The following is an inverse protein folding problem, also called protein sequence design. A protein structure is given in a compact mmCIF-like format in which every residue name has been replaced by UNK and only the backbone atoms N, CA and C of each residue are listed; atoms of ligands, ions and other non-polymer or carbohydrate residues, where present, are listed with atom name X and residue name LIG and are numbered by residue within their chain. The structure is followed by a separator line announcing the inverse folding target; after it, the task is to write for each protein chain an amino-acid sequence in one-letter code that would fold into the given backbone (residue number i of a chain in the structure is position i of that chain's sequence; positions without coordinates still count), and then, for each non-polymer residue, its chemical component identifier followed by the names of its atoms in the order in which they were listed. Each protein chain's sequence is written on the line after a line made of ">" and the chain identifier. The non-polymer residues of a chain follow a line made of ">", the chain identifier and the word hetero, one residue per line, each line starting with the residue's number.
data_IF_275242136905
#
_entry.id   IF_275242136905
#
_cell.length_a   1.000
_cell.length_b   1.000
_cell.length_c   1.000
_cell.angle_alpha   90.00
_cell.angle_beta   90.00
_cell.angle_gamma   90.00
#
_symmetry.space_group_name_H-M   'P 1'
#
loop_
_entity.id
_entity.type
_entity.pdbx_description
1 polymer ?
#
# COMPACT_ATOMS: atom_id res chain seq x y z
N UNK A 1 -0.41 -0.14 -0.22
CA UNK A 1 -0.90 -0.88 0.64
C UNK A 1 0.22 -1.95 0.68
N UNK A 2 0.48 -2.68 1.88
CA UNK A 2 1.16 -3.36 2.36
C UNK A 2 0.36 -5.10 1.56
N UNK A 3 -0.79 -4.81 1.38
CA UNK A 3 -1.43 -6.09 1.45
C UNK A 3 -1.58 -6.11 0.13
N UNK A 4 -1.89 -5.22 -1.18
CA UNK A 4 -1.80 -5.55 -2.47
C UNK A 4 -0.76 -6.06 -2.74
N UNK A 5 0.66 -5.45 -2.10
CA UNK A 5 1.88 -5.73 -2.53
C UNK A 5 2.30 -7.00 -2.13
N UNK A 6 2.09 -7.77 -1.17
CA UNK A 6 1.96 -8.88 -0.62
C UNK A 6 1.14 -10.31 -1.85
N UNK A 7 0.08 -9.56 -1.79
CA UNK A 7 -0.81 -10.45 -3.09
C UNK A 7 -0.40 -10.21 -3.92
N UNK A 8 0.44 -9.52 -4.63
CA UNK A 8 1.27 -9.50 -5.60
C UNK A 8 2.40 -9.98 -5.80
N UNK A 9 3.56 -9.96 -4.67
CA UNK A 9 4.44 -10.85 -4.57
C UNK A 9 4.22 -12.38 -4.74
N UNK A 10 3.35 -12.72 -4.20
CA UNK A 10 2.91 -13.99 -4.08
C UNK A 10 2.35 -14.59 -5.60
N UNK A 11 1.78 -13.53 -6.32
CA UNK A 11 1.40 -13.77 -7.91
C UNK A 11 2.54 -14.03 -8.43
N UNK A 12 3.49 -13.17 -8.38
CA UNK A 12 4.68 -13.44 -9.30
C UNK A 12 5.52 -15.06 -8.60
N UNK A 13 5.72 -15.06 -7.62
CA UNK A 13 5.72 -16.11 -6.62
C UNK A 13 5.52 -17.50 -7.10
N UNK A 14 3.88 -17.49 -7.28
CA UNK A 14 3.34 -18.58 -8.23
C UNK A 14 3.97 -18.81 -9.57
N UNK A 15 3.93 -17.53 -10.69
CA UNK A 15 4.14 -17.34 -12.26
C UNK A 15 5.96 -17.72 -12.21
N UNK A 16 6.46 -17.85 -11.42
CA UNK A 16 8.16 -17.69 -11.22
C UNK A 16 9.03 -16.70 -11.56
N UNK A 17 8.18 -15.60 -11.84
CA UNK A 17 8.80 -14.66 -11.78
C UNK A 17 9.26 -13.58 -10.96
N UNK A 18 11.02 -13.76 -10.88
CA UNK A 18 11.43 -12.88 -10.34
C UNK A 18 11.04 -11.47 -10.19
N UNK A 19 11.47 -10.85 -9.14
CA UNK A 19 11.77 -9.69 -8.53
C UNK A 19 12.30 -9.52 -7.06
N UNK A 20 13.11 -7.67 -7.01
CA UNK A 20 14.18 -7.80 -6.42
C UNK A 20 13.81 -7.86 -4.69
N UNK A 21 14.33 -8.16 -3.87
CA UNK A 21 14.13 -7.87 -2.46
C UNK A 21 13.93 -6.68 -2.16
N UNK A 22 14.62 -5.52 -2.83
CA UNK A 22 14.41 -4.08 -1.93
C UNK A 22 13.07 -3.59 -2.41
N UNK A 23 12.31 -4.11 -2.84
CA UNK A 23 10.99 -4.05 -3.16
C UNK A 23 10.04 -3.84 -1.82
N UNK A 24 10.23 -4.51 -0.78
CA UNK A 24 9.97 -4.56 -0.42
C UNK A 24 10.44 -3.45 1.26
N UNK A 25 11.67 -2.80 1.01
CA UNK A 25 12.19 -1.60 1.22
C UNK A 25 11.42 -0.44 0.78
N UNK A 26 11.35 -0.47 -0.46
CA UNK A 26 10.39 0.39 -1.45
C UNK A 26 9.04 0.64 -1.04
N UNK A 27 7.99 -0.52 -0.66
CA UNK A 27 6.79 -0.63 -0.21
C UNK A 27 6.81 -0.06 1.48
N UNK A 28 7.52 0.09 2.37
CA UNK A 28 8.27 0.46 3.61
C UNK A 28 8.51 2.02 3.40
N UNK A 29 9.19 1.95 2.81
CA UNK A 29 9.54 3.94 2.36
C UNK A 29 8.45 4.71 1.84
N UNK A 30 8.21 4.19 1.04
CA UNK A 30 6.59 5.51 0.18
C UNK A 30 5.50 5.30 1.48
N UNK A 31 5.38 4.87 2.25
CA UNK A 31 4.38 4.98 3.50
C UNK A 31 4.18 6.87 4.24
N UNK A 32 6.07 6.81 4.34
CA UNK A 32 6.05 8.23 4.78
C UNK A 32 5.50 8.93 3.51
N UNK A 33 6.43 9.47 2.72
CA UNK A 33 6.20 10.44 1.53
C UNK A 33 4.62 10.85 1.19
N UNK A 34 4.03 9.40 1.38
CA UNK A 34 2.48 9.79 1.54
C UNK A 34 1.60 10.23 2.30
N UNK A 35 2.11 9.61 3.76
CA UNK A 35 1.30 10.54 4.82
C UNK A 35 1.81 11.96 4.91
N UNK A 36 2.69 12.41 4.58
CA UNK A 36 3.40 13.78 4.73
C UNK A 36 2.68 14.66 3.31
N UNK A 37 2.16 14.10 2.45
CA UNK A 37 1.94 14.86 1.46
C UNK A 37 0.07 14.76 1.31
N UNK A 38 -0.39 13.49 2.03
CA UNK A 38 -1.61 13.78 2.07
C UNK A 38 -2.15 15.25 3.36
N UNK A 39 -1.11 15.18 4.11
CA UNK A 39 -1.07 16.22 5.43
C UNK A 39 -1.08 17.46 5.00
N UNK A 40 -0.03 17.76 4.06
CA UNK A 40 0.30 19.24 3.57
C UNK A 40 -0.60 19.06 2.13
N UNK A 41 -1.47 18.50 1.39
CA UNK A 41 -2.40 18.68 1.03
C UNK A 41 -3.53 19.30 1.29
N UNK A 42 -4.20 18.52 2.59
CA UNK A 42 -5.01 18.88 3.62
C UNK A 42 -4.57 20.36 3.68
N UNK A 43 -3.38 20.37 4.52
CA UNK A 43 -3.31 21.87 5.26
C UNK A 43 -3.35 23.29 4.77
N UNK A 44 -3.28 22.73 3.11
CA UNK A 44 -3.15 24.10 2.09
C UNK A 44 -4.41 24.65 2.10
N UNK A 45 -5.88 23.16 2.05
CA UNK A 45 -6.84 23.62 1.47
C UNK A 45 -7.71 23.40 2.84
N UNK A 46 -7.52 23.63 4.38
CA UNK A 46 -8.02 23.82 5.38
C UNK A 46 -7.83 25.67 5.46
N UNK A 47 -9.27 25.90 5.74
CA UNK A 47 -9.57 27.66 5.25
C UNK A 47 -9.56 28.15 6.87
N UNK A 48 -9.08 27.52 8.14
CA UNK A 48 -8.85 28.31 9.66
C UNK A 48 -7.61 27.48 9.96
N UNK A 49 -6.52 28.26 10.60
CA UNK A 49 -5.17 27.63 11.33
C UNK A 49 -5.36 26.79 12.62
N UNK A 50 -5.32 25.55 12.36
CA UNK A 50 -5.07 24.33 13.13
C UNK A 50 -4.05 23.14 12.31
N UNK A 51 -3.03 23.59 11.57
CA UNK A 51 -2.01 22.70 11.34
C UNK A 51 -1.41 22.93 12.39
N UNK A 52 -1.50 21.53 13.18
CA UNK A 52 -0.75 20.71 13.78
C UNK A 52 0.53 20.36 13.27
N UNK A 53 1.62 20.78 13.32
CA UNK A 53 3.04 20.20 12.88
C UNK A 53 2.99 18.96 13.17
N UNK A 54 3.18 17.96 12.35
CA UNK A 54 3.96 16.84 12.72
C UNK A 54 5.70 17.02 13.03
N UNK A 55 5.61 16.16 14.29
CA UNK A 55 7.17 16.53 14.53
C UNK A 55 8.01 16.11 13.79
N UNK A 56 9.27 16.12 13.01
CA UNK A 56 10.16 15.50 12.30
C UNK A 56 10.36 14.39 13.07
N UNK A 57 10.69 13.98 14.06
CA UNK A 57 10.70 13.31 15.37
C UNK A 57 9.86 12.38 15.69
N UNK A 58 8.80 12.24 15.31
CA UNK A 58 8.04 11.22 15.13
C UNK A 58 7.83 10.63 14.03
N UNK A 59 8.19 11.47 12.64
CA UNK A 59 8.40 10.68 11.52
C UNK A 59 9.32 9.42 11.70
N UNK A 60 10.82 10.25 11.88
CA UNK A 60 11.55 9.13 11.78
C UNK A 60 11.66 8.06 13.24
N UNK A 61 10.84 8.63 14.21
CA UNK A 61 10.70 7.03 15.08
C UNK A 61 9.80 6.57 15.01
N UNK A 62 8.81 6.53 13.47
CA UNK A 62 8.32 5.77 13.19
C UNK A 62 8.49 3.91 13.36
N UNK A 63 7.85 2.95 14.27
CA UNK A 63 8.22 1.77 14.50
C UNK A 63 8.45 1.04 13.08
N UNK A 64 7.81 1.45 12.22
CA UNK A 64 7.76 0.28 11.13
C UNK A 64 9.36 0.98 10.65
N UNK A 65 9.94 1.80 10.21
CA UNK A 65 11.00 2.41 9.69
C UNK A 65 12.57 1.97 10.54
N UNK A 66 12.05 1.74 11.61
CA UNK A 66 13.01 1.60 12.50
C UNK A 66 13.19 -0.13 12.42
N UNK A 67 12.11 -0.62 12.57
CA UNK A 67 11.98 -2.51 11.93
C UNK A 67 12.35 -2.39 10.98
N UNK A 68 11.98 -1.86 9.61
CA UNK A 68 13.02 -2.34 8.45
C UNK A 68 14.44 -2.12 8.87
N UNK A 69 14.97 -1.06 9.19
CA UNK A 69 16.18 -0.39 8.66
C UNK A 69 16.87 -1.66 9.63
N UNK A 70 16.24 -1.98 11.04
CA UNK A 70 17.07 -2.94 12.10
C UNK A 70 16.52 -4.14 11.19
N UNK A 71 15.37 -4.72 10.57
CA UNK A 71 15.40 -6.00 9.96
C UNK A 71 16.27 -6.20 8.83
N UNK A 72 16.95 -5.46 8.20
CA UNK A 72 17.96 -4.89 7.01
C UNK A 72 19.13 -5.50 8.00
N UNK A 73 19.46 -4.87 8.71
CA UNK A 73 20.57 -4.45 9.36
C UNK A 73 20.73 -5.87 10.00
N UNK A 74 20.43 -6.56 10.74
CA UNK A 74 20.31 -8.02 11.10
C UNK A 74 20.36 -8.80 9.93
N UNK A 75 19.42 -8.91 8.84
CA UNK A 75 19.39 -9.70 7.81
C UNK A 75 20.87 -9.35 6.70
N UNK A 76 21.58 -8.35 6.64
CA UNK A 76 22.95 -8.52 6.43
C UNK A 76 23.73 -9.02 7.03
N UNK A 77 24.03 -9.03 8.96
CA UNK A 77 24.84 -10.08 9.51
C UNK A 77 24.64 -11.57 9.10
N UNK A 78 23.33 -11.73 9.64
CA UNK A 78 23.05 -13.00 9.80
C UNK A 78 23.10 -13.91 8.29
N UNK A 79 22.50 -13.37 7.03
CA UNK A 79 21.90 -13.88 5.57
C UNK A 79 21.11 -15.08 5.70
N UNK A 80 21.37 -16.09 4.84
CA UNK A 80 20.45 -17.10 4.93
C UNK A 80 20.10 -18.07 6.24
N UNK A 81 21.37 -18.14 7.27
CA UNK A 81 21.14 -18.43 8.52
C UNK A 81 20.48 -17.85 9.34
N UNK A 82 20.37 -16.58 9.32
CA UNK A 82 19.18 -16.15 10.03
C UNK A 82 17.54 -16.29 9.88
N UNK A 83 17.41 -15.99 8.27
CA UNK A 83 16.08 -16.80 7.50
C UNK A 83 15.99 -18.04 7.79
N UNK A 84 16.69 -18.74 7.31
CA UNK A 84 16.04 -20.03 7.61
C UNK A 84 15.92 -20.42 9.43
N UNK A 85 16.51 -19.63 10.23
CA UNK A 85 15.47 -19.95 11.86
C UNK A 85 14.56 -19.34 11.81
N UNK A 86 13.66 -17.95 11.05
CA UNK A 86 12.45 -17.64 11.57
C UNK A 86 11.50 -18.07 10.41
N UNK A 87 12.38 -18.81 9.51
CA UNK A 87 11.17 -19.03 7.99
C UNK A 87 10.12 -19.85 8.52
N UNK A 88 10.05 -20.68 9.74
CA UNK A 88 9.22 -21.75 9.89
C UNK A 88 8.14 -20.45 10.99
N UNK A 89 8.28 -19.21 11.09
CA UNK A 89 7.56 -18.13 12.14
C UNK A 89 6.81 -17.07 11.19
N UNK A 90 7.72 -17.23 9.93
CA UNK A 90 7.67 -15.79 9.39
C UNK A 90 6.85 -16.39 7.94
N UNK A 91 8.03 -16.87 7.64
CA UNK A 91 7.42 -17.59 5.74
C UNK A 91 6.46 -18.62 6.37
N UNK A 92 6.69 -20.04 6.45
CA UNK A 92 5.60 -20.82 6.32
C UNK A 92 4.45 -20.55 6.94
N UNK A 93 4.04 -19.32 8.14
CA UNK A 93 2.50 -19.86 8.09
C UNK A 93 1.92 -18.63 7.19
N UNK A 94 2.51 -17.77 6.33
CA UNK A 94 2.47 -16.52 5.63
C UNK A 94 0.64 -16.53 4.77
N UNK A 95 1.24 -17.34 4.01
CA UNK A 95 -0.11 -17.40 3.02
C UNK A 95 -1.50 -18.22 4.05
N UNK A 96 -1.53 -18.78 5.29
CA UNK A 96 -2.48 -18.75 5.52
C UNK A 96 -2.90 -17.71 6.12
N UNK A 97 -2.27 -16.64 7.14
CA UNK A 97 -2.43 -15.55 7.67
C UNK A 97 -3.04 -14.81 6.45
N UNK A 98 -2.38 -14.38 5.21
CA UNK A 98 -2.53 -13.73 4.92
C UNK A 98 -4.09 -14.00 3.73
N UNK A 99 -4.57 -15.53 3.60
CA UNK A 99 -6.07 -15.70 3.58
C UNK A 99 -6.90 -15.39 4.45
N UNK A 100 -6.68 -15.33 5.87
CA UNK A 100 -7.62 -14.83 6.65
C UNK A 100 -7.63 -13.40 6.61
N UNK A 101 -6.67 -12.77 6.29
CA UNK A 101 -6.36 -11.37 6.64
C UNK A 101 -6.84 -10.92 4.82
N UNK A 102 -7.22 -11.26 4.15
CA UNK A 102 -8.14 -11.05 2.64
C UNK A 102 -9.16 -11.06 3.13
N UNK A 103 -9.43 -11.83 3.87
CA UNK A 103 -10.88 -12.44 3.79
C UNK A 103 -11.50 -11.59 5.05
N UNK A 104 -11.18 -11.00 6.27
CA UNK A 104 -11.05 -10.18 7.16
C UNK A 104 -11.23 -9.20 6.39
N UNK A 105 -10.78 -8.58 5.72
CA UNK A 105 -10.25 -7.13 4.85
C UNK A 105 -11.56 -6.89 3.46
N UNK A 106 -11.85 -7.98 3.17
CA UNK A 106 -12.54 -8.29 2.47
C UNK A 106 -14.24 -8.01 3.04
N UNK A 107 -14.16 -8.89 4.06
CA UNK A 107 -16.19 -8.80 4.93
C UNK A 107 -15.79 -7.31 5.60
N UNK A 108 -14.76 -6.48 6.15
CA UNK A 108 -14.97 -4.74 6.29
C UNK A 108 -15.17 -4.06 4.66
N UNK A 109 -14.82 -4.71 4.30
CA UNK A 109 -14.49 -3.94 2.51
C UNK A 109 -16.39 -4.00 2.12
N UNK A 110 -16.58 -5.15 1.81
CA UNK A 110 -18.43 -4.97 2.38
C UNK A 110 -19.19 -4.38 2.96
N UNK A 111 -18.63 -4.32 4.34
CA UNK A 111 -19.57 -3.80 5.19
C UNK A 111 -19.62 -1.80 4.87
N UNK A 112 -18.08 -1.63 5.05
CA UNK A 112 -18.01 -0.25 4.94
C UNK A 112 -18.90 0.63 3.49
N UNK A 113 -18.47 -0.09 2.59
CA UNK A 113 -19.15 -0.41 1.15
C UNK A 113 -20.77 -0.36 1.61
N UNK A 114 -21.45 -1.24 2.17
CA UNK A 114 -23.18 -1.47 3.01
C UNK A 114 -23.70 0.26 3.40
N UNK A 115 -23.03 0.21 3.94
CA UNK A 115 -22.91 0.59 5.29
C UNK A 115 -22.86 2.89 4.96
N UNK A 116 -21.50 2.73 4.07
CA UNK A 116 -21.30 3.96 3.83
C UNK A 116 -21.78 4.30 2.07
N UNK A 117 -22.24 3.52 1.67
CA UNK A 117 -22.33 3.39 -0.22
C UNK A 117 -23.17 4.91 -0.37
N UNK A 118 -23.87 5.65 0.66
CA UNK A 118 -25.05 6.41 0.24
C UNK A 118 -23.82 7.74 0.25
N UNK A 119 -22.42 7.88 0.84
CA UNK A 119 -21.58 8.91 0.70
C UNK A 119 -21.13 9.05 -0.04
N UNK A 120 -20.99 7.57 -1.33
CA UNK A 120 -20.09 7.71 -2.37
C UNK A 120 -20.99 8.04 -3.65
N UNK A 121 -20.50 9.09 -4.15
CA UNK A 121 -21.05 9.92 -5.03
C UNK A 121 -20.41 9.16 -6.35
N UNK A 122 -21.13 9.12 -8.03
CA UNK A 122 -20.63 8.28 -8.87
C UNK A 122 -19.11 9.09 -9.50
N UNK A 123 -18.75 10.56 -8.71
CA UNK A 123 -17.43 10.94 -8.85
C UNK A 123 -16.11 10.26 -8.51
N UNK A 124 -16.21 9.90 -6.84
CA UNK A 124 -16.04 9.39 -6.01
C UNK A 124 -15.38 8.45 -6.52
N UNK A 125 -16.76 7.17 -6.84
CA UNK A 125 -16.88 5.59 -7.10
C UNK A 125 -15.61 5.79 -8.28
N UNK A 126 -15.78 6.53 -9.49
CA UNK A 126 -14.99 6.68 -10.55
C UNK A 126 -13.44 6.79 -10.40
N UNK A 127 -13.23 8.05 -9.33
CA UNK A 127 -11.89 8.48 -8.68
C UNK A 127 -11.32 7.17 -8.43
N UNK A 128 -12.02 6.62 -7.43
CA UNK A 128 -11.43 4.97 -6.60
C UNK A 128 -10.96 3.69 -8.19
N UNK A 129 -11.59 4.03 -8.55
CA UNK A 129 -11.27 3.47 -9.67
C UNK A 129 -9.74 3.69 -10.77
N UNK A 130 -9.86 4.96 -11.52
CA UNK A 130 -9.42 5.72 -12.27
C UNK A 130 -7.43 6.10 -11.62
N UNK A 131 -7.76 6.71 -10.17
CA UNK A 131 -6.84 7.06 -9.59
C UNK A 131 -5.55 6.01 -9.85
N UNK A 132 -6.13 4.58 -9.15
CA UNK A 132 -4.71 3.34 -9.08
C UNK A 132 -4.43 3.53 -10.36
N UNK A 133 -5.21 4.00 -11.56
CA UNK A 133 -4.62 3.35 -12.91
C UNK A 133 -3.56 4.22 -13.50
N UNK A 134 -3.99 5.77 -12.84
CA UNK A 134 -2.97 6.85 -13.00
C UNK A 134 -1.83 6.42 -12.28
N UNK A 135 -1.90 6.13 -11.23
CA UNK A 135 -0.74 5.68 -10.13
C UNK A 135 0.04 4.38 -11.25
N UNK A 136 -0.34 3.65 -11.19
CA UNK A 136 0.37 2.62 -12.06
C UNK A 136 0.95 3.06 -13.47
N UNK A 137 0.59 3.89 -14.39
CA UNK A 137 0.46 4.30 -15.21
C UNK A 137 2.32 5.48 -15.18
N UNK A 138 1.81 5.96 -14.55
CA UNK A 138 2.93 6.74 -13.83
C UNK A 138 4.21 6.39 -13.65
N UNK A 139 4.07 4.86 -12.54
CA UNK A 139 4.84 4.27 -11.90
C UNK A 139 5.04 3.18 -13.28
N UNK A 140 4.49 2.70 -13.94
CA UNK A 140 5.65 2.05 -15.27
C UNK A 140 5.97 2.56 -16.54
N UNK A 141 5.71 4.55 -16.68
CA UNK A 141 6.81 5.50 -17.43
C UNK A 141 8.54 5.80 -16.56
N UNK A 142 8.38 5.31 -15.70
CA UNK A 142 9.27 6.14 -14.20
C UNK A 142 9.89 4.97 -14.25
N UNK A 143 9.08 3.71 -14.01
CA UNK A 143 10.45 2.37 -13.58
C UNK A 143 10.95 2.31 -15.42
N UNK A 144 10.26 2.01 -16.65
CA UNK A 144 10.88 1.65 -17.57
C UNK A 144 11.66 2.78 -17.83
N UNK A 145 12.05 3.86 -17.72
CA UNK A 145 12.66 5.12 -17.84
C UNK A 145 13.93 4.83 -16.74
N UNK A 146 14.10 3.79 -15.23
CA UNK A 146 14.99 3.74 -14.91
C UNK A 146 15.64 2.45 -15.06
N UNK A 147 15.15 1.36 -15.92
CA UNK A 147 15.13 0.34 -16.25
C UNK A 147 14.97 -1.13 -15.70
N UNK A 148 14.27 -1.09 -14.92
CA UNK A 148 13.61 -1.85 -13.45
C UNK A 148 12.91 -3.64 -14.70
N UNK A 149 13.40 -4.71 -14.00
CA UNK A 149 12.83 -5.43 -14.75
C UNK A 149 11.53 -5.90 -14.73
N UNK A 150 10.45 -6.13 -14.93
CA UNK A 150 9.14 -6.92 -14.94
C UNK A 150 8.73 -7.13 -13.83
N UNK A 151 9.32 -8.20 -13.45
CA UNK A 151 8.60 -8.45 -11.58
C UNK A 151 8.66 -7.09 -11.24
N UNK A 152 9.73 -6.31 -10.86
CA UNK A 152 9.98 -5.22 -9.62
C UNK A 152 9.16 -3.75 -10.11
N UNK A 153 9.25 -3.59 -11.73
CA UNK A 153 8.38 -2.87 -12.13
C UNK A 153 6.73 -3.25 -12.09
N UNK A 154 6.43 -4.45 -12.56
CA UNK A 154 4.92 -4.54 -11.57
C UNK A 154 4.68 -4.34 -10.30
N UNK A 155 5.55 -5.00 -9.19
CA UNK A 155 5.80 -4.36 -8.15
C UNK A 155 5.57 -2.69 -7.59
N UNK A 156 6.05 -2.14 -8.35
CA UNK A 156 6.61 -0.51 -8.63
C UNK A 156 4.99 -0.23 -8.92
N UNK A 157 4.32 -0.41 -9.80
CA UNK A 157 3.28 -0.10 -10.46
C UNK A 157 1.89 -0.68 -9.00
N UNK A 158 2.11 -1.56 -8.81
CA UNK A 158 0.47 -2.00 -7.71
C UNK A 158 1.21 -1.23 -6.56
N UNK A 159 2.49 -0.77 -6.24
CA UNK A 159 2.29 0.01 -4.73
C UNK A 159 1.80 1.42 -4.88
N UNK A 160 1.70 1.57 -6.39
CA UNK A 160 1.71 3.38 -6.96
C UNK A 160 0.06 3.18 -6.92
N UNK A 161 -0.44 1.82 -7.62
CA UNK A 161 -1.77 2.06 -7.85
C UNK A 161 -2.98 1.78 -6.50
N UNK A 162 -1.89 1.79 -5.22
CA UNK A 162 -2.77 0.83 -4.29
C UNK A 162 -3.46 2.02 -2.74
N UNK A 163 -4.15 2.38 -2.63
CA UNK A 163 -4.67 3.14 -1.71
C UNK A 163 -4.41 2.61 0.04
N UNK A 164 -4.25 3.47 1.09
CA UNK A 164 -3.72 3.19 2.11
C UNK A 164 -4.66 3.06 3.26
N UNK A 165 -4.95 2.23 3.47
CA UNK A 165 -6.32 1.92 4.76
C UNK A 165 -5.83 1.49 6.40
N UNK A 166 -4.50 1.77 6.49
CA UNK A 166 -4.05 1.33 7.96
C UNK A 166 -3.40 2.83 8.45
N UNK A 167 -2.33 2.62 7.81
CA UNK A 167 -1.27 4.22 8.54
C UNK A 167 -2.13 5.27 8.05
N UNK A 168 -2.84 5.57 6.81
CA UNK A 168 -2.96 7.18 6.70
C UNK A 168 -4.66 7.21 7.63
N UNK A 169 -5.11 6.33 7.71
CA UNK A 169 -6.67 6.86 8.45
C UNK A 169 -6.44 6.86 10.17
N UNK A 170 -5.65 6.31 10.18
CA UNK A 170 -4.99 6.70 11.82
C UNK A 170 -4.34 7.92 11.90
N UNK A 171 -3.58 8.60 10.79
CA UNK A 171 -3.03 9.85 10.94
C UNK A 171 -4.26 10.64 10.74
N UNK A 172 -4.84 10.26 9.44
CA UNK A 172 -6.29 11.45 9.21
C UNK A 172 -7.02 11.87 10.24
N UNK A 173 -7.24 10.48 11.09
CA UNK A 173 -8.46 10.69 12.26
C UNK A 173 -7.94 11.83 13.57
N UNK A 174 -6.44 11.92 13.54
CA UNK A 174 -5.40 13.16 14.53
C UNK A 174 -5.50 14.46 13.51
N UNK A 175 -5.22 14.45 12.69
CA UNK A 175 -4.66 15.58 12.12
C UNK A 175 -5.94 16.23 10.79
N UNK A 176 -7.15 15.69 10.94
CA UNK A 176 -8.33 15.74 10.23
C UNK A 176 -9.78 15.45 10.75
N UNK A 177 -9.50 15.70 12.07
CA UNK A 177 -10.87 15.19 12.66
C UNK A 177 -12.42 15.37 12.15
N UNK A 178 -12.55 16.21 11.37
CA UNK A 178 -14.04 16.73 10.24
C UNK A 178 -13.66 15.47 9.15
N UNK A 179 -12.91 15.02 8.92
CA UNK A 179 -12.75 13.94 7.72
C UNK A 179 -13.83 13.00 7.62
N UNK A 180 -14.83 12.69 7.03
CA UNK A 180 -15.67 11.70 6.69
C UNK A 180 -14.79 10.62 6.74
N UNK A 181 -14.67 9.62 7.90
CA UNK A 181 -14.16 8.29 7.67
C UNK A 181 -15.40 7.53 6.60
N UNK A 182 -15.99 7.56 7.04
CA UNK A 182 -16.97 6.51 6.01
C UNK A 182 -16.80 6.65 4.46
N UNK A 183 -16.49 7.76 3.91
CA UNK A 183 -16.23 7.97 2.26
C UNK A 183 -14.59 7.65 1.94
N UNK A 184 -13.28 7.89 2.59
CA UNK A 184 -11.92 7.64 2.61
C UNK A 184 -11.68 6.15 3.01
N UNK A 185 -12.37 5.37 4.05
CA UNK A 185 -12.40 3.87 4.16
C UNK A 185 -13.32 3.28 2.77
N UNK A 186 -14.43 3.77 2.37
CA UNK A 186 -14.90 2.64 1.30
C UNK A 186 -14.21 3.45 0.19
N UNK A 187 -13.97 4.08 -0.06
CA UNK A 187 -12.74 4.28 -1.67
C UNK A 187 -11.61 3.30 -1.51
N UNK A 188 -11.09 3.45 -0.23
CA UNK A 188 -9.61 2.38 0.04
C UNK A 188 -10.17 1.05 0.01
N UNK A 189 -10.78 0.76 0.68
CA UNK A 189 -11.28 -1.16 0.87
C UNK A 189 -12.43 -1.39 -0.20
N UNK A 190 -13.28 -0.38 -0.26
CA UNK A 190 -14.77 -0.68 -1.08
C UNK A 190 -14.57 -0.82 -2.42
N UNK A 191 -13.54 0.19 -2.95
CA UNK A 191 -13.65 0.31 -4.79
C UNK A 191 -12.11 0.08 -5.03
N UNK A 192 -11.05 0.53 -4.48
CA UNK A 192 -9.53 0.84 -4.74
C UNK A 192 -9.45 -1.16 -4.67
N UNK A 193 -9.35 -1.39 -3.27
CA UNK A 193 -8.70 -2.54 -2.99
C UNK A 193 -9.61 -3.69 -3.85
N UNK A 194 -10.41 -3.76 -3.93
CA UNK A 194 -11.05 -4.78 -4.87
C UNK A 194 -10.90 -4.65 -6.36
N UNK A 195 -10.57 -3.35 -6.65
CA UNK A 195 -10.44 -3.51 -8.25
C UNK A 195 -9.23 -4.07 -8.19
N UNK A 196 -8.00 -3.49 -7.62
CA UNK A 196 -6.81 -3.94 -7.44
C UNK A 196 -6.50 -4.90 -7.71
N UNK A 197 -7.09 -5.91 -6.56
CA UNK A 197 -7.03 -7.39 -6.82
C UNK A 197 -7.56 -7.63 -7.76
N UNK A 198 -8.90 -7.96 -8.17
CA UNK A 198 -9.43 -8.68 -9.35
C UNK A 198 -9.07 -8.09 -10.49
N UNK A 199 -9.01 -6.92 -11.11
CA UNK A 199 -8.52 -6.31 -12.39
C UNK A 199 -6.68 -5.55 -12.64
N UNK A 200 -6.35 -5.18 -11.53
CA UNK A 200 -5.29 -3.96 -11.25
C UNK A 200 -4.20 -5.20 -11.10
N UNK A 201 -3.96 -6.43 -10.65
CA UNK A 201 -2.94 -7.04 -10.72
C UNK A 201 -2.44 -7.94 -12.18
N UNK A 202 -3.87 -8.67 -12.78
CA UNK A 202 -3.74 -9.40 -14.24
C UNK A 202 -3.38 -8.00 -14.99
N UNK A 203 -3.86 -6.26 -14.59
CA UNK A 203 -3.75 -6.02 -15.76
C UNK A 203 -2.30 -5.28 -15.64
N UNK A 204 -1.90 -4.55 -14.55
CA UNK A 204 -0.42 -4.39 -14.42
C UNK A 204 0.96 -4.96 -14.89
N UNK A 205 0.78 -6.32 -14.87
CA UNK A 205 1.47 -7.67 -14.78
C UNK A 205 1.83 -7.89 -16.57
N UNK A 206 0.67 -7.68 -17.10
CA UNK A 206 0.24 -7.62 -18.58
C UNK A 206 1.57 -6.58 -18.88
N UNK A 207 1.01 -5.31 -18.60
CA UNK A 207 1.51 -4.34 -18.88
C UNK A 207 3.18 -4.06 -18.59
N UNK A 208 3.49 -4.64 -17.44
CA UNK A 208 4.78 -4.79 -17.11
C UNK A 208 5.88 -5.39 -18.17
N UNK A 209 5.26 -6.29 -19.01
CA UNK A 209 5.93 -7.47 -19.70
C UNK A 209 6.21 -8.88 -19.28
N UNK A 210 5.58 -9.21 -18.63
CA UNK A 210 5.34 -10.68 -17.67
C UNK A 210 4.63 -11.62 -17.41
#
# INVERSE_FOLDING_TARGET
>A
SIVTFVAASSLLELMGIPSDGYMVAIAATMEVPAILSALWIANKYASDSQAGHVPMRELLANGSIVLLVGAFFIGAVTQDKGMAMIAPFVVTPFTGILCLFLLDMGLNAGRSLLDNRHMLSAGLFGFGILMPMVGAILAWVLGQAIGLEAGSLFLLMVLSASASYIAVPAAMKIALPDAQSGIYLTLSLGVTFPFNITFGLPLYLWIAGA
#
